data_IF_408332878679
#
_entry.id   IF_408332878679
#
_cell.length_a   1.000
_cell.length_b   1.000
_cell.length_c   1.000
_cell.angle_alpha   90.00
_cell.angle_beta   90.00
_cell.angle_gamma   90.00
#
_symmetry.space_group_name_H-M   'P 1'
#
loop_
_entity.id
_entity.type
_entity.pdbx_description
1 polymer ?
#
# COMPACT_ATOMS: atom_id res chain seq x y z
N UNK A 1 -31.91 20.12 34.13
CA UNK A 1 -33.12 19.62 33.31
C UNK A 1 -32.51 20.28 32.27
N UNK A 2 -31.28 19.34 31.72
CA UNK A 2 -31.29 19.71 29.97
C UNK A 2 -31.07 17.82 30.06
N UNK A 3 -32.04 16.86 29.50
CA UNK A 3 -32.17 16.16 28.72
C UNK A 3 -31.51 15.41 27.57
N UNK A 4 -30.35 14.78 27.37
CA UNK A 4 -30.61 13.89 25.87
C UNK A 4 -31.30 14.12 24.69
N UNK A 5 -30.08 14.16 23.54
CA UNK A 5 -30.71 13.95 21.94
C UNK A 5 -29.79 13.54 21.32
N UNK A 6 -29.38 12.38 21.40
CA UNK A 6 -27.89 11.36 20.47
C UNK A 6 -29.13 10.14 19.84
N UNK A 7 -29.22 11.10 18.62
CA UNK A 7 -30.39 10.35 17.87
C UNK A 7 -28.96 9.10 17.56
N UNK A 8 -29.09 7.85 18.18
CA UNK A 8 -28.84 6.21 17.49
C UNK A 8 -29.55 5.87 16.54
N UNK A 9 -28.98 5.98 14.99
CA UNK A 9 -29.03 5.61 14.10
C UNK A 9 -29.83 4.48 14.20
N UNK A 10 -30.66 3.83 13.73
CA UNK A 10 -31.28 2.54 13.85
C UNK A 10 -30.86 1.87 12.22
N UNK A 11 -29.81 1.23 12.39
CA UNK A 11 -29.02 0.74 11.03
C UNK A 11 -29.29 -0.69 11.08
N UNK A 12 -30.68 -0.81 10.09
CA UNK A 12 -31.16 -2.21 9.63
C UNK A 12 -30.31 -3.01 8.87
N UNK A 13 -30.00 -4.21 10.11
CA UNK A 13 -29.25 -5.31 9.99
C UNK A 13 -29.36 -6.23 8.47
N UNK A 14 -30.14 -5.67 7.64
CA UNK A 14 -30.44 -6.14 6.73
C UNK A 14 -29.08 -6.10 5.59
N UNK A 15 -28.30 -5.24 5.36
CA UNK A 15 -27.26 -5.29 4.53
C UNK A 15 -26.17 -5.42 4.89
N UNK A 16 -26.01 -6.69 5.51
CA UNK A 16 -23.97 -7.96 5.81
C UNK A 16 -24.21 -8.05 4.01
N UNK A 17 -23.26 -7.21 3.51
CA UNK A 17 -23.54 -7.14 2.13
C UNK A 17 -23.72 -8.54 1.46
N UNK A 18 -24.96 -8.45 0.54
CA UNK A 18 -25.56 -9.42 -0.87
C UNK A 18 -24.05 -9.48 -1.27
N UNK A 19 -23.34 -10.44 -0.99
CA UNK A 19 -22.24 -10.70 -2.52
C UNK A 19 -23.05 -10.23 -3.62
N UNK A 20 -22.68 -8.92 -4.07
CA UNK A 20 -23.45 -8.34 -5.08
C UNK A 20 -22.62 -9.19 -6.52
N UNK A 21 -23.19 -10.01 -7.50
CA UNK A 21 -22.16 -10.34 -8.27
C UNK A 21 -21.56 -9.06 -9.11
N UNK A 22 -20.47 -9.24 -9.19
CA UNK A 22 -19.61 -8.16 -10.03
C UNK A 22 -20.65 -7.75 -10.98
N UNK A 23 -20.76 -6.70 -11.87
CA UNK A 23 -20.99 -5.93 -12.94
C UNK A 23 -20.61 -7.45 -14.49
N UNK A 24 -21.66 -7.28 -15.28
CA UNK A 24 -20.92 -8.58 -15.83
C UNK A 24 -19.89 -8.21 -16.85
N UNK A 25 -19.54 -7.34 -17.23
CA UNK A 25 -18.40 -6.26 -17.49
C UNK A 25 -17.06 -6.61 -16.97
N UNK A 26 -17.08 -6.84 -15.76
CA UNK A 26 -16.31 -6.81 -14.79
C UNK A 26 -15.72 -8.45 -14.67
N UNK A 27 -16.86 -9.15 -14.50
CA UNK A 27 -17.27 -10.37 -13.84
C UNK A 27 -16.40 -11.14 -15.65
N UNK A 28 -16.46 -10.52 -17.29
CA UNK A 28 -16.10 -10.71 -17.96
C UNK A 28 -14.32 -11.16 -18.10
N UNK A 29 -13.89 -9.68 -17.44
CA UNK A 29 -12.63 -9.29 -17.49
C UNK A 29 -11.53 -10.33 -16.23
N UNK A 30 -12.70 -10.72 -15.20
CA UNK A 30 -11.79 -11.48 -14.33
C UNK A 30 -11.83 -13.01 -14.79
N UNK A 31 -12.70 -12.93 -15.90
CA UNK A 31 -12.77 -14.46 -15.88
C UNK A 31 -11.72 -14.89 -17.32
N UNK A 32 -11.37 -13.42 -18.01
CA UNK A 32 -10.17 -13.47 -18.81
C UNK A 32 -8.72 -13.22 -18.06
N UNK A 33 -8.31 -12.56 -17.02
CA UNK A 33 -7.28 -12.86 -16.11
C UNK A 33 -7.46 -13.98 -15.40
N UNK A 34 -8.20 -14.65 -15.36
CA UNK A 34 -7.98 -16.08 -14.20
C UNK A 34 -7.01 -16.96 -14.75
N UNK A 35 -7.16 -17.44 -15.79
CA UNK A 35 -5.79 -18.38 -16.55
C UNK A 35 -4.84 -18.21 -16.46
N UNK A 36 -4.26 -16.82 -16.73
CA UNK A 36 -3.30 -16.35 -16.43
C UNK A 36 -2.13 -16.91 -15.29
N UNK A 37 -1.00 -16.62 -15.47
CA UNK A 37 0.21 -16.78 -14.39
C UNK A 37 -0.30 -16.14 -13.29
N UNK A 38 -0.67 -16.80 -12.03
CA UNK A 38 -1.26 -15.90 -10.47
C UNK A 38 -0.02 -14.98 -10.04
N UNK A 39 -0.29 -14.35 -9.30
CA UNK A 39 0.56 -13.35 -8.45
C UNK A 39 1.23 -14.42 -7.66
N UNK A 40 1.44 -15.23 -7.42
CA UNK A 40 1.70 -16.35 -6.01
C UNK A 40 3.11 -17.42 -7.22
N UNK A 41 3.21 -16.85 -8.35
CA UNK A 41 4.25 -17.84 -9.19
C UNK A 41 5.15 -16.54 -9.94
N UNK A 42 6.54 -16.59 -9.59
CA UNK A 42 7.21 -15.43 -10.25
C UNK A 42 8.06 -15.74 -11.13
N UNK A 43 8.79 -15.38 -12.36
CA UNK A 43 9.87 -15.37 -12.80
C UNK A 43 10.32 -14.36 -12.89
N UNK A 44 11.76 -14.03 -12.39
CA UNK A 44 12.42 -12.23 -12.10
C UNK A 44 12.69 -12.07 -13.31
N UNK A 45 11.90 -11.65 -13.98
CA UNK A 45 12.15 -10.43 -15.37
C UNK A 45 11.35 -9.29 -15.84
N UNK A 46 11.84 -8.14 -16.39
CA UNK A 46 10.57 -7.28 -16.83
C UNK A 46 10.43 -7.54 -18.07
N UNK A 47 10.96 -8.08 -19.03
CA UNK A 47 11.12 -8.48 -20.11
C UNK A 47 9.52 -8.47 -20.57
N UNK A 48 8.82 -9.01 -20.35
CA UNK A 48 7.66 -9.43 -20.85
C UNK A 48 6.69 -8.19 -20.68
N UNK A 49 6.74 -7.18 -19.44
CA UNK A 49 6.01 -6.27 -19.19
C UNK A 49 6.36 -5.04 -19.83
N UNK A 50 8.48 -4.65 -20.20
CA UNK A 50 8.73 -3.86 -20.71
C UNK A 50 8.56 -4.01 -22.61
N UNK A 51 8.52 -5.76 -22.56
CA UNK A 51 7.47 -5.58 -24.65
C UNK A 51 6.21 -4.72 -24.45
N UNK A 52 5.63 -5.12 -23.37
CA UNK A 52 4.42 -4.21 -23.65
C UNK A 52 4.00 -3.13 -23.54
N UNK A 53 4.91 -2.33 -22.71
CA UNK A 53 4.93 -0.79 -22.59
C UNK A 53 5.58 -0.36 -23.75
N UNK A 54 6.65 -0.51 -24.74
CA UNK A 54 6.61 -0.77 -25.57
C UNK A 54 5.96 -0.25 -26.99
N UNK A 55 4.87 -1.72 -26.49
CA UNK A 55 4.06 -1.62 -27.66
C UNK A 55 2.82 -0.26 -27.84
N UNK A 56 2.47 -0.41 -26.19
CA UNK A 56 1.29 0.54 -25.65
C UNK A 56 1.78 2.23 -25.71
N UNK A 57 3.09 2.34 -26.39
CA UNK A 57 3.86 3.75 -26.36
C UNK A 57 4.25 4.15 -25.34
N UNK A 58 4.90 3.68 -24.50
CA UNK A 58 5.18 4.23 -22.95
C UNK A 58 4.74 4.79 -22.21
N UNK A 59 2.92 4.14 -21.75
CA UNK A 59 2.22 5.25 -21.00
C UNK A 59 2.60 5.38 -19.27
N UNK A 60 3.61 4.40 -19.44
CA UNK A 60 4.09 4.66 -17.69
C UNK A 60 5.27 5.86 -17.55
N UNK A 61 5.84 6.50 -18.50
CA UNK A 61 6.47 7.58 -18.50
C UNK A 61 5.63 8.84 -19.34
N UNK A 62 4.71 8.65 -18.96
CA UNK A 62 3.65 10.32 -19.18
C UNK A 62 3.47 10.93 -18.14
N UNK A 63 3.95 10.29 -16.71
CA UNK A 63 3.34 11.29 -15.56
C UNK A 63 4.68 10.76 -14.70
N UNK A 64 5.29 11.74 -13.58
CA UNK A 64 5.76 11.18 -12.46
C UNK A 64 5.31 10.52 -11.32
N UNK A 65 6.34 9.47 -11.09
CA UNK A 65 5.73 8.49 -10.03
C UNK A 65 6.58 8.18 -8.82
N UNK A 66 5.73 7.77 -7.87
CA UNK A 66 6.28 7.90 -6.42
C UNK A 66 5.83 6.15 -5.96
N UNK A 67 7.10 5.95 -6.33
CA UNK A 67 6.92 4.02 -6.02
C UNK A 67 7.50 3.92 -5.01
N UNK A 68 6.50 3.03 -3.76
CA UNK A 68 6.56 2.01 -2.79
C UNK A 68 6.63 0.92 -2.77
N UNK A 69 7.91 0.15 -2.20
CA UNK A 69 7.88 -1.02 -1.60
C UNK A 69 8.38 -1.46 -0.32
N UNK A 70 8.53 -2.38 0.35
CA UNK A 70 8.77 -2.87 1.82
C UNK A 70 8.13 -4.15 2.05
N UNK A 71 8.33 -4.72 3.28
CA UNK A 71 7.32 -5.84 3.85
C UNK A 71 6.22 -5.82 4.39
N UNK A 72 6.34 -4.59 4.96
CA UNK A 72 5.05 -4.37 6.24
C UNK A 72 4.61 -2.47 5.48
N UNK A 73 3.59 -2.43 5.83
CA UNK A 73 2.90 -0.68 5.28
C UNK A 73 3.32 -0.11 4.09
N UNK A 74 3.09 -0.77 3.12
CA UNK A 74 3.18 -0.42 1.78
C UNK A 74 1.94 0.31 1.23
N UNK A 75 0.59 -0.55 1.57
CA UNK A 75 -0.56 -0.16 0.96
C UNK A 75 -0.57 1.16 1.85
N UNK A 76 -0.53 1.26 3.34
CA UNK A 76 -1.29 2.39 4.09
C UNK A 76 -0.10 3.21 3.81
N UNK A 77 0.73 3.40 3.73
CA UNK A 77 1.85 4.81 3.04
C UNK A 77 1.12 4.72 1.59
N UNK A 78 0.97 4.37 0.45
CA UNK A 78 0.68 5.14 -0.82
C UNK A 78 -0.24 5.53 -0.28
N UNK A 79 -1.54 5.30 0.56
CA UNK A 79 -2.73 5.62 0.45
C UNK A 79 -3.09 7.06 1.36
N UNK A 80 -1.49 7.64 1.90
CA UNK A 80 -1.59 8.32 2.90
C UNK A 80 -0.94 9.71 1.89
N UNK A 81 0.32 8.87 1.09
CA UNK A 81 0.63 9.88 -0.08
C UNK A 81 -0.66 10.16 -0.95
N UNK A 82 -1.12 9.32 -1.65
CA UNK A 82 -2.04 9.90 -2.16
C UNK A 82 -2.99 10.96 -1.53
N UNK A 83 -3.12 10.87 -0.30
CA UNK A 83 -4.31 11.47 0.27
C UNK A 83 -3.53 13.35 1.01
N UNK A 84 -2.33 13.44 0.82
CA UNK A 84 -1.70 14.01 1.02
C UNK A 84 -1.16 15.23 -0.02
N UNK A 85 -1.03 14.13 -1.28
CA UNK A 85 -1.08 14.98 -3.21
C UNK A 85 -2.32 15.73 -3.11
N UNK A 86 -3.10 14.85 -2.97
CA UNK A 86 -4.98 15.35 -3.45
C UNK A 86 -5.12 16.32 -2.70
N UNK A 87 -4.71 16.61 -1.04
CA UNK A 87 -4.95 17.91 -0.53
C UNK A 87 -3.89 18.67 -1.40
N UNK A 88 -3.13 18.70 -1.71
CA UNK A 88 -2.36 20.00 -2.61
C UNK A 88 -2.94 19.90 -3.56
N UNK A 89 -3.90 19.83 -4.10
CA UNK A 89 -5.06 19.88 -5.57
C UNK A 89 -4.40 19.13 -6.87
N UNK A 90 -3.18 17.80 -6.59
CA UNK A 90 -3.00 17.20 -6.93
C UNK A 90 -3.80 15.85 -8.14
N UNK A 91 -4.00 15.87 -9.01
CA UNK A 91 -4.64 14.42 -9.76
C UNK A 91 -4.12 13.34 -9.75
N UNK A 92 -3.96 12.39 -8.53
CA UNK A 92 -3.48 11.24 -8.15
C UNK A 92 -4.07 9.81 -8.95
N UNK A 93 -3.35 9.03 -9.53
CA UNK A 93 -3.46 7.86 -9.46
C UNK A 93 -2.83 6.73 -8.65
N UNK A 94 -3.27 6.25 -7.86
CA UNK A 94 -2.73 5.05 -7.16
C UNK A 94 -2.78 3.40 -7.74
N UNK A 95 -1.91 2.85 -7.29
CA UNK A 95 -1.71 1.44 -7.98
C UNK A 95 -1.81 0.93 -6.61
N UNK A 96 -2.37 -0.32 -5.98
CA UNK A 96 -2.06 -0.90 -5.05
C UNK A 96 -2.25 -2.28 -4.95
N UNK A 97 -1.83 -3.31 -4.26
CA UNK A 97 -2.17 -4.33 -4.20
C UNK A 97 -1.67 -5.21 -2.86
N UNK A 98 -2.74 -6.66 -2.51
CA UNK A 98 -3.60 -6.66 -3.46
C UNK A 98 -4.72 -5.95 -2.98
N UNK A 99 -6.06 -6.45 -3.56
CA UNK A 99 -7.52 -5.66 -3.30
C UNK A 99 -8.34 -6.70 -2.50
N UNK A 100 -9.54 -5.93 -1.63
CA UNK A 100 -9.92 -6.77 -0.53
C UNK A 100 -11.23 -6.65 -0.58
N UNK A 101 -12.21 -6.45 -1.71
CA UNK A 101 -13.26 -6.52 -1.86
C UNK A 101 -13.46 -6.91 -3.85
N UNK A 102 -13.29 -6.07 -4.04
CA UNK A 102 -12.92 -5.74 -5.69
C UNK A 102 -11.81 -5.45 -6.22
N UNK A 103 -11.22 -6.13 -7.76
CA UNK A 103 -10.17 -5.89 -8.79
C UNK A 103 -9.92 -4.30 -8.87
N UNK A 104 -11.17 -3.59 -8.75
CA UNK A 104 -10.85 -2.34 -9.07
C UNK A 104 -9.97 -1.44 -8.61
N UNK A 105 -10.12 -1.71 -7.41
CA UNK A 105 -9.25 -0.77 -5.88
C UNK A 105 -7.69 -1.18 -5.95
N UNK A 106 -7.64 -1.85 -6.98
CA UNK A 106 -6.26 -1.84 -7.27
C UNK A 106 -5.90 -0.96 -8.41
N UNK A 107 -6.47 0.01 -8.86
CA UNK A 107 -6.27 1.27 -10.03
C UNK A 107 -7.39 2.28 -9.23
N UNK A 108 -6.33 3.40 -8.54
CA UNK A 108 -7.80 4.20 -7.65
C UNK A 108 -7.69 5.61 -8.61
N UNK A 109 -8.27 6.52 -8.79
CA UNK A 109 -8.21 7.53 -9.72
C UNK A 109 -8.40 9.04 -8.76
N UNK A 110 -7.82 9.68 -8.24
CA UNK A 110 -8.95 10.67 -7.39
C UNK A 110 -9.46 10.28 -5.88
N UNK A 111 -8.35 8.90 -5.38
CA UNK A 111 -8.55 8.76 -3.88
C UNK A 111 -9.82 7.33 -4.60
N UNK A 112 -10.93 7.30 -6.03
CA UNK A 112 -11.48 6.48 -6.12
C UNK A 112 -11.13 5.16 -6.69
N UNK A 113 -11.20 3.81 -6.64
CA UNK A 113 -11.18 3.16 -7.57
C UNK A 113 -11.88 2.99 -8.95
N UNK A 114 -11.54 2.65 -9.71
CA UNK A 114 -12.14 2.67 -11.18
C UNK A 114 -13.50 2.06 -11.34
N UNK A 115 -14.30 2.85 -11.62
CA UNK A 115 -15.72 1.86 -12.57
C UNK A 115 -15.45 0.43 -13.04
N UNK A 116 -15.82 -0.24 -13.09
CA UNK A 116 -16.20 -1.84 -13.19
C UNK A 116 -16.18 -1.27 -14.53
N UNK A 117 -17.07 -0.48 -15.52
CA UNK A 117 -17.16 -0.31 -16.97
C UNK A 117 -15.68 0.48 -17.21
N UNK A 118 -15.08 1.15 -16.64
CA UNK A 118 -13.92 1.59 -16.65
C UNK A 118 -12.97 0.78 -16.96
N UNK A 119 -12.79 0.30 -16.37
CA UNK A 119 -11.92 -1.24 -15.63
C UNK A 119 -12.05 -2.07 -17.27
N UNK A 120 -13.46 -2.41 -17.32
CA UNK A 120 -13.53 -3.02 -18.68
C UNK A 120 -12.84 -2.63 -19.88
N UNK A 121 -12.76 -1.15 -20.10
CA UNK A 121 -12.86 -0.44 -21.34
C UNK A 121 -11.10 -0.69 -21.54
N UNK A 122 -10.52 0.01 -19.83
CA UNK A 122 -8.97 -0.25 -20.07
C UNK A 122 -8.35 -1.29 -20.59
N UNK A 123 -9.20 -2.29 -20.15
CA UNK A 123 -8.87 -4.18 -20.45
C UNK A 123 -8.86 -4.22 -22.04
N UNK A 124 -10.22 -3.91 -22.11
CA UNK A 124 -10.45 -4.21 -23.95
C UNK A 124 -9.89 -2.95 -24.78
N UNK A 125 -8.95 -1.71 -24.43
CA UNK A 125 -8.32 -0.91 -25.25
C UNK A 125 -6.80 -1.89 -25.24
N UNK A 126 -6.23 -2.59 -24.26
CA UNK A 126 -4.56 -3.30 -24.13
C UNK A 126 -5.22 -4.81 -24.43
N UNK A 127 -6.72 -5.38 -24.55
CA UNK A 127 -6.44 -6.76 -25.30
C UNK A 127 -5.92 -6.86 -26.68
N UNK A 128 -5.84 -6.40 -27.41
CA UNK A 128 -5.24 -7.01 -28.79
C UNK A 128 -3.51 -6.71 -28.52
N UNK A 129 -2.68 -5.50 -27.80
CA UNK A 129 -1.44 -5.74 -27.60
C UNK A 129 -1.07 -6.80 -26.57
N UNK A 130 -1.75 -7.34 -25.68
CA UNK A 130 -1.51 -8.72 -24.89
C UNK A 130 -1.35 -9.68 -26.06
N UNK A 131 -2.38 -10.00 -26.40
CA UNK A 131 -2.37 -11.12 -27.48
C UNK A 131 -1.13 -10.93 -28.38
N UNK A 132 -0.62 -9.57 -29.07
CA UNK A 132 0.76 -9.61 -29.47
C UNK A 132 1.84 -9.88 -28.86
N UNK A 133 1.67 -9.50 -27.66
CA UNK A 133 3.06 -9.83 -26.98
C UNK A 133 3.12 -11.24 -26.63
N UNK A 134 2.11 -11.66 -26.10
CA UNK A 134 1.69 -13.46 -25.56
C UNK A 134 2.57 -14.19 -26.76
N UNK A 135 1.97 -13.90 -27.93
CA UNK A 135 2.43 -14.57 -28.98
C UNK A 135 3.84 -14.72 -29.40
N UNK A 136 4.73 -13.74 -28.91
CA UNK A 136 5.91 -13.28 -29.01
C UNK A 136 6.78 -13.94 -27.65
N UNK A 137 6.30 -14.36 -26.83
CA UNK A 137 7.03 -14.58 -25.54
C UNK A 137 7.05 -15.58 -25.44
N UNK A 138 7.72 -16.77 -24.50
CA UNK A 138 7.59 -18.15 -24.21
C UNK A 138 6.47 -18.17 -23.30
N UNK A 139 6.15 -17.69 -22.32
CA UNK A 139 5.24 -17.57 -22.01
C UNK A 139 4.14 -16.30 -21.83
N UNK A 140 3.13 -16.26 -21.55
CA UNK A 140 2.34 -14.87 -21.24
C UNK A 140 2.46 -14.17 -20.24
N UNK A 141 1.94 -12.64 -20.47
CA UNK A 141 2.01 -12.45 -19.73
C UNK A 141 1.13 -12.28 -18.16
N UNK A 142 1.85 -12.48 -16.87
CA UNK A 142 1.36 -12.96 -15.91
C UNK A 142 -0.14 -11.96 -15.72
N UNK A 143 -0.80 -12.08 -14.90
CA UNK A 143 -2.43 -11.79 -14.27
C UNK A 143 -1.87 -10.28 -13.70
N UNK A 144 -0.48 -9.93 -13.02
CA UNK A 144 0.06 -9.17 -12.41
C UNK A 144 0.29 -7.85 -13.14
N UNK A 145 1.06 -8.76 -14.21
CA UNK A 145 1.83 -7.61 -15.24
C UNK A 145 0.24 -6.98 -16.22
N UNK A 146 -0.48 -7.92 -16.38
CA UNK A 146 -1.66 -7.30 -16.99
C UNK A 146 -2.57 -6.08 -16.36
N UNK A 147 -2.29 -6.47 -14.66
CA UNK A 147 -3.05 -5.34 -13.84
C UNK A 147 -2.02 -4.00 -13.85
N UNK A 148 -0.78 -4.26 -13.87
CA UNK A 148 0.28 -3.09 -13.67
C UNK A 148 -0.38 -2.44 -14.86
N UNK A 149 0.28 -2.78 -16.08
CA UNK A 149 -0.24 -2.35 -17.40
C UNK A 149 -1.50 -1.41 -17.27
N UNK A 150 -2.75 -2.02 -17.13
CA UNK A 150 -3.90 -1.62 -16.56
C UNK A 150 -3.72 -0.41 -16.10
N UNK A 151 -3.22 -0.38 -15.02
CA UNK A 151 -2.94 1.11 -14.01
C UNK A 151 -2.15 2.16 -14.91
N UNK A 152 -1.06 1.68 -15.55
CA UNK A 152 -0.33 2.56 -16.38
C UNK A 152 -1.44 3.21 -17.51
N UNK A 153 -2.02 2.43 -18.42
CA UNK A 153 -2.47 3.05 -19.08
C UNK A 153 -3.96 4.12 -18.55
N UNK A 154 -4.66 3.16 -17.89
CA UNK A 154 -5.99 4.27 -16.71
C UNK A 154 -5.37 5.53 -16.74
N UNK A 155 -4.44 5.77 -15.88
CA UNK A 155 -3.74 6.80 -15.35
C UNK A 155 -3.16 7.86 -16.55
N UNK A 156 -2.62 7.16 -17.79
CA UNK A 156 -2.55 8.02 -18.97
C UNK A 156 -3.43 8.69 -19.54
N UNK A 157 -4.42 7.91 -19.25
CA UNK A 157 -5.75 8.61 -20.18
C UNK A 157 -6.93 9.37 -19.04
N UNK A 158 -6.59 9.26 -18.43
CA UNK A 158 -7.03 10.03 -16.86
C UNK A 158 -6.11 11.08 -16.65
N UNK A 159 -5.54 11.90 -17.47
CA UNK A 159 -4.08 12.62 -17.34
C UNK A 159 -4.28 13.19 -15.97
N UNK A 160 -3.38 11.94 -14.93
CA UNK A 160 -2.85 12.64 -13.66
C UNK A 160 -1.82 13.48 -13.86
N UNK A 161 -1.69 13.98 -12.58
CA UNK A 161 -0.57 14.75 -12.57
C UNK A 161 1.31 14.21 -11.79
N UNK A 162 0.30 12.95 -10.99
CA UNK A 162 1.55 11.88 -10.42
C UNK A 162 0.58 10.58 -9.87
N UNK A 163 1.27 9.80 -10.38
CA UNK A 163 1.31 8.05 -9.93
C UNK A 163 1.87 8.10 -8.90
N UNK A 164 1.00 7.04 -7.91
CA UNK A 164 1.77 6.18 -6.05
C UNK A 164 1.24 5.15 -6.50
N UNK A 165 2.66 4.50 -7.04
CA UNK A 165 2.90 2.67 -7.33
C UNK A 165 3.46 1.85 -6.53
N UNK A 166 2.55 0.98 -5.61
CA UNK A 166 2.94 0.09 -4.59
C UNK A 166 3.19 -1.14 -5.68
N UNK A 167 4.79 -1.35 -5.31
CA UNK A 167 5.44 -2.81 -5.35
C UNK A 167 4.16 -4.03 -4.95
N UNK A 168 4.32 -4.82 -6.02
CA UNK A 168 3.44 -6.31 -5.75
C UNK A 168 4.54 -6.88 -4.71
N UNK A 169 5.56 -7.62 -5.42
CA UNK A 169 6.67 -8.55 -4.56
C UNK A 169 7.63 -7.94 -5.19
N UNK A 170 8.82 -7.82 -4.02
CA UNK A 170 10.26 -7.67 -4.30
C UNK A 170 10.89 -5.72 -4.58
N UNK A 171 11.34 -5.80 -5.67
CA UNK A 171 11.58 -4.46 -6.46
C UNK A 171 12.14 -4.61 -7.60
N UNK A 172 13.11 -4.79 -7.70
CA UNK A 172 14.13 -4.58 -9.13
C UNK A 172 13.43 -5.75 -10.41
N UNK A 173 12.69 -6.46 -10.37
CA UNK A 173 11.98 -7.82 -11.32
C UNK A 173 10.27 -7.30 -11.21
N UNK A 174 9.82 -6.75 -10.22
CA UNK A 174 8.47 -6.36 -9.85
C UNK A 174 7.74 -5.62 -10.86
N UNK A 175 7.11 -6.36 -12.08
CA UNK A 175 6.22 -5.53 -12.90
C UNK A 175 6.11 -3.96 -13.24
N UNK A 176 5.87 -3.71 -11.37
CA UNK A 176 5.92 -2.01 -11.50
C UNK A 176 7.05 -1.43 -11.82
N UNK A 177 8.30 -1.89 -11.48
CA UNK A 177 9.98 -1.39 -11.83
C UNK A 177 9.89 -1.13 -13.18
N UNK A 178 9.00 -1.01 -14.61
CA UNK A 178 9.36 -0.66 -15.23
C UNK A 178 9.40 1.30 -15.69
N UNK A 179 8.08 1.61 -14.38
CA UNK A 179 8.79 3.22 -14.58
C UNK A 179 9.56 3.75 -14.07
N UNK A 180 10.02 4.98 -14.13
CA UNK A 180 10.89 5.67 -13.79
C UNK A 180 10.68 6.31 -12.17
N UNK A 181 10.49 5.44 -11.28
CA UNK A 181 10.47 6.62 -9.95
C UNK A 181 11.05 7.73 -9.55
N UNK A 182 10.50 8.88 -9.44
CA UNK A 182 11.35 10.21 -9.06
C UNK A 182 11.75 10.01 -7.31
N UNK A 183 10.42 9.11 -6.98
CA UNK A 183 10.61 9.02 -5.57
C UNK A 183 10.49 6.98 -5.20
N UNK A 184 11.49 7.03 -4.47
CA UNK A 184 11.59 5.27 -4.08
C UNK A 184 11.22 5.63 -2.78
N UNK A 185 9.92 4.72 -2.38
CA UNK A 185 10.08 4.63 -0.41
C UNK A 185 9.87 3.40 -0.61
N UNK A 186 10.86 3.60 0.36
CA UNK A 186 10.93 1.78 0.95
C UNK A 186 10.77 2.05 2.86
N UNK A 187 9.24 1.46 3.00
CA UNK A 187 8.86 0.68 4.34
C UNK A 187 9.40 -0.43 5.09
N UNK A 188 9.25 -0.76 6.46
CA UNK A 188 10.40 -1.34 7.05
C UNK A 188 10.43 -3.10 6.12
N UNK A 189 11.29 -3.44 6.34
CA UNK A 189 11.78 -4.37 5.79
C UNK A 189 12.14 -5.69 6.71
N UNK A 190 11.79 -6.59 6.33
CA UNK A 190 11.21 -7.73 7.54
C UNK A 190 10.99 -9.48 6.72
N UNK A 191 11.45 -10.14 6.71
CA UNK A 191 11.25 -11.65 6.35
C UNK A 191 9.52 -11.89 6.11
N UNK A 192 9.53 -11.83 4.84
CA UNK A 192 8.42 -12.53 3.87
C UNK A 192 9.21 -12.74 2.23
N UNK A 193 8.09 -13.77 2.10
CA UNK A 193 8.30 -14.14 0.40
C UNK A 193 10.02 -14.67 0.61
N UNK A 194 10.04 -15.98 1.64
CA UNK A 194 11.80 -16.07 1.61
C UNK A 194 11.92 -16.99 0.10
N UNK A 195 10.94 -17.73 -0.32
CA UNK A 195 11.10 -18.75 -1.44
C UNK A 195 11.15 -17.52 -3.05
N UNK A 196 11.17 -16.84 -2.68
CA UNK A 196 11.69 -15.90 -4.47
C UNK A 196 12.55 -14.72 -3.52
N UNK A 197 12.71 -14.03 -2.67
CA UNK A 197 13.25 -12.98 -2.19
C UNK A 197 14.74 -13.23 -1.14
N UNK A 198 14.86 -14.77 -1.48
CA UNK A 198 15.72 -15.30 -0.36
C UNK A 198 15.48 -15.56 1.16
N UNK A 199 16.28 -15.77 1.73
CA UNK A 199 16.29 -16.36 3.11
C UNK A 199 17.02 -15.61 4.33
N UNK A 200 16.88 -14.19 3.94
CA UNK A 200 18.02 -13.37 4.85
C UNK A 200 16.94 -12.11 4.60
N UNK A 201 17.11 -10.81 5.40
CA UNK A 201 17.13 -9.61 5.18
C UNK A 201 17.29 -9.10 4.23
N UNK A 202 18.81 -9.55 4.02
CA UNK A 202 19.79 -8.45 3.31
C UNK A 202 19.81 -8.82 1.75
N UNK A 203 19.05 -10.15 1.54
CA UNK A 203 18.54 -10.75 -0.06
C UNK A 203 17.31 -9.94 0.23
N UNK A 204 16.42 -9.66 0.88
CA UNK A 204 15.15 -8.99 0.52
C UNK A 204 15.60 -7.37 0.41
N UNK A 205 16.56 -7.41 1.12
CA UNK A 205 16.62 -5.64 1.28
C UNK A 205 17.21 -5.36 -0.15
N UNK A 206 18.02 -6.39 -1.03
CA UNK A 206 18.80 -5.93 -2.20
C UNK A 206 17.81 -6.18 -3.41
N UNK A 207 16.83 -6.82 -3.23
CA UNK A 207 15.69 -7.01 -4.02
C UNK A 207 14.52 -5.57 -4.20
N UNK A 208 14.29 -5.20 -3.08
CA UNK A 208 13.74 -3.97 -2.56
C UNK A 208 14.25 -2.78 -3.48
N UNK A 209 15.45 -2.89 -3.07
CA UNK A 209 16.62 -1.99 -3.55
C UNK A 209 15.98 -1.64 -4.98
N UNK A 210 16.00 -2.45 -5.83
CA UNK A 210 16.05 -2.22 -7.44
C UNK A 210 14.98 -1.05 -7.94
N UNK A 211 14.23 -0.40 -6.93
CA UNK A 211 13.17 0.45 -7.35
C UNK A 211 13.92 1.44 -7.12
N UNK A 212 14.74 2.14 -6.58
CA UNK A 212 15.80 3.14 -6.25
C UNK A 212 16.33 3.25 -7.80
N UNK A 213 16.16 4.26 -8.54
CA UNK A 213 16.75 4.73 -9.92
C UNK A 213 17.46 5.84 -9.83
N UNK A 214 17.94 5.72 -10.86
CA UNK A 214 19.17 6.95 -10.92
C UNK A 214 18.19 8.67 -10.98
N UNK A 215 18.92 9.15 -10.22
CA UNK A 215 18.26 11.06 -10.02
C UNK A 215 17.07 10.95 -8.97
N UNK A 216 16.82 9.82 -8.59
CA UNK A 216 15.00 9.47 -7.59
C UNK A 216 16.11 10.10 -6.32
N UNK A 217 15.09 10.53 -5.20
CA UNK A 217 15.32 10.69 -3.46
C UNK A 217 14.94 8.91 -3.36
N UNK A 218 15.26 8.65 -2.68
CA UNK A 218 14.72 7.25 -1.75
C UNK A 218 14.84 7.91 -0.42
N UNK A 219 13.64 7.56 0.23
CA UNK A 219 13.10 7.68 1.50
C UNK A 219 12.43 6.50 1.81
N UNK A 220 13.31 6.45 3.39
CA UNK A 220 13.92 5.23 3.37
C UNK A 220 13.06 5.05 5.06
N UNK A 221 11.93 4.07 5.56
CA UNK A 221 11.89 3.90 6.85
C UNK A 221 12.77 3.79 7.59
N UNK A 222 12.53 3.47 9.08
CA UNK A 222 13.29 2.97 9.92
C UNK A 222 13.51 1.50 9.70
N UNK A 223 15.07 1.19 9.39
CA UNK A 223 15.23 -0.68 9.01
C UNK A 223 16.24 -1.26 9.93
N UNK A 224 16.06 -2.76 10.07
CA UNK A 224 17.06 -3.19 10.69
C UNK A 224 18.02 -3.19 9.69
N UNK A 225 19.48 -2.89 10.87
CA UNK A 225 20.67 -2.91 10.06
C UNK A 225 21.50 -3.69 8.90
N UNK A 226 20.47 -5.20 8.68
CA UNK A 226 20.93 -5.50 7.60
C UNK A 226 20.62 -5.61 6.58
N UNK A 227 19.20 -4.45 6.67
CA UNK A 227 18.45 -4.02 5.37
C UNK A 227 19.12 -2.43 5.04
N UNK A 228 19.74 -1.85 6.15
CA UNK A 228 20.24 -0.69 5.56
C UNK A 228 21.41 -0.38 4.16
N UNK A 229 22.20 -1.78 4.44
CA UNK A 229 23.27 -1.60 3.92
C UNK A 229 23.19 -1.43 2.32
N UNK A 230 22.39 -2.93 1.91
CA UNK A 230 22.04 -2.72 0.53
C UNK A 230 21.25 -1.50 0.09
N UNK A 231 20.47 -1.18 0.79
CA UNK A 231 19.65 0.07 0.40
C UNK A 231 20.40 1.35 0.10
N UNK A 232 21.76 1.96 1.12
CA UNK A 232 22.68 2.87 1.30
C UNK A 232 23.87 2.20 -0.20
N UNK A 233 24.10 1.00 -0.16
CA UNK A 233 25.13 0.83 -1.63
C UNK A 233 24.30 0.62 -2.54
N UNK A 234 22.56 0.86 -2.84
CA UNK A 234 22.30 1.14 -4.14
C UNK A 234 22.11 2.82 -4.27
N UNK A 235 21.65 3.26 -3.51
CA UNK A 235 21.64 5.00 -3.39
C UNK A 235 22.81 5.42 -3.68
N UNK A 236 23.91 5.02 -3.70
CA UNK A 236 25.65 5.42 -3.88
C UNK A 236 25.62 4.65 -5.52
N UNK A 237 25.52 3.57 -5.67
CA UNK A 237 25.21 2.89 -6.99
C UNK A 237 24.71 3.92 -8.22
N UNK A 238 23.68 4.11 -7.90
CA UNK A 238 22.90 5.27 -8.88
C UNK A 238 22.85 6.82 -8.73
N UNK A 239 23.71 6.90 -7.76
CA UNK A 239 23.50 8.49 -7.52
C UNK A 239 22.32 9.17 -7.50
N UNK A 240 21.39 8.43 -6.28
CA UNK A 240 20.25 8.80 -5.89
C UNK A 240 20.62 9.50 -4.15
N UNK A 241 19.56 10.22 -4.04
CA UNK A 241 19.46 11.12 -2.55
C UNK A 241 18.80 10.61 -1.88
N UNK A 242 19.02 10.18 -0.28
CA UNK A 242 18.44 9.40 0.67
C UNK A 242 18.08 10.60 1.77
N UNK A 243 17.07 10.16 2.12
CA UNK A 243 16.48 10.49 3.59
C UNK A 243 15.98 9.32 4.32
N UNK A 244 16.68 9.28 5.83
CA UNK A 244 15.92 8.09 6.63
C UNK A 244 15.46 8.62 8.10
N UNK A 245 14.15 7.52 8.05
CA UNK A 245 13.41 8.20 8.84
C UNK A 245 14.64 7.70 10.36
N UNK A 246 14.10 9.01 11.19
CA UNK A 246 15.27 9.13 12.79
C UNK A 246 16.49 9.74 12.25
N UNK A 247 16.85 10.02 11.16
CA UNK A 247 17.84 11.12 10.67
C UNK A 247 17.22 12.01 9.93
N UNK A 248 16.90 12.11 9.08
CA UNK A 248 16.42 13.10 8.33
C UNK A 248 14.98 13.90 8.34
N UNK A 249 14.32 12.90 8.58
CA UNK A 249 12.74 12.98 9.04
C UNK A 249 12.57 12.07 10.29
N UNK A 250 11.22 12.12 11.19
CA UNK A 250 10.86 11.24 11.74
C UNK A 250 9.80 11.54 12.34
N UNK A 251 9.03 10.35 13.68
CA UNK A 251 7.94 10.56 14.53
C UNK A 251 8.73 11.32 15.80
N UNK A 252 8.05 12.68 16.14
CA UNK A 252 8.66 13.83 17.41
C UNK A 252 7.86 12.94 18.33
N UNK A 253 6.37 12.76 18.28
CA UNK A 253 5.22 12.88 19.44
C UNK A 253 4.33 12.12 18.86
N UNK A 254 3.70 11.55 19.45
CA UNK A 254 2.17 10.34 19.05
C UNK A 254 1.46 10.18 20.71
N UNK A 255 0.33 10.35 20.47
CA UNK A 255 -0.76 10.30 21.62
C UNK A 255 -1.74 9.48 20.78
N UNK A 256 -2.47 8.16 21.68
CA UNK A 256 -3.86 7.95 21.40
C UNK A 256 -4.98 9.07 21.68
N UNK A 257 -5.54 9.27 20.92
CA UNK A 257 -6.92 9.59 20.49
C UNK A 257 -7.86 8.64 20.10
N UNK A 258 -9.66 9.54 20.59
CA UNK A 258 -10.19 8.80 20.22
C UNK A 258 -10.69 8.94 18.65
N UNK A 259 -10.70 7.39 18.44
CA UNK A 259 -11.09 7.01 16.73
C UNK A 259 -9.41 7.17 15.79
N UNK A 260 -8.48 6.84 16.53
CA UNK A 260 -6.94 6.85 16.44
C UNK A 260 -5.79 7.76 16.89
N UNK A 261 -4.99 8.57 16.86
CA UNK A 261 -3.92 9.13 17.27
C UNK A 261 -3.59 10.80 17.01
N UNK A 262 -3.31 11.59 17.76
CA UNK A 262 -2.63 12.80 17.70
C UNK A 262 -0.96 12.61 17.46
N UNK A 263 -0.44 13.29 16.18
CA UNK A 263 1.11 13.40 16.13
C UNK A 263 1.77 14.18 15.86
N UNK A 264 2.78 14.31 16.46
CA UNK A 264 4.11 15.19 16.29
C UNK A 264 5.05 14.71 15.23
N UNK A 265 4.57 14.90 13.64
CA UNK A 265 5.82 14.43 12.44
C UNK A 265 6.91 15.74 12.45
N UNK A 266 8.24 15.15 12.28
CA UNK A 266 9.53 15.60 11.66
C UNK A 266 9.56 15.52 10.24
N UNK A 267 8.95 16.25 9.23
CA UNK A 267 9.79 16.18 7.87
C UNK A 267 11.05 16.40 7.35
N UNK A 268 10.94 16.41 6.27
CA UNK A 268 12.24 17.36 5.74
C UNK A 268 12.80 18.79 5.67
N UNK A 269 10.80 19.07 5.14
CA UNK A 269 11.19 20.57 5.46
C UNK A 269 10.83 21.51 6.34
N UNK A 270 9.40 20.53 7.96
CA UNK A 270 9.13 21.50 8.66
C UNK A 270 8.73 20.41 9.63
N UNK A 271 8.45 20.99 10.91
CA UNK A 271 7.76 20.17 11.71
C UNK A 271 5.96 20.41 11.61
N UNK A 272 5.19 19.34 11.79
CA UNK A 272 4.11 19.25 11.87
C UNK A 272 3.25 19.02 13.38
N UNK A 273 2.75 19.70 13.92
CA UNK A 273 1.84 19.13 15.33
C UNK A 273 0.79 19.23 14.94
N UNK A 274 0.49 17.79 15.74
CA UNK A 274 -1.22 17.99 15.86
C UNK A 274 -1.64 17.43 15.03
N UNK A 275 -1.20 16.30 14.31
CA UNK A 275 -1.77 15.84 12.96
C UNK A 275 -2.62 14.67 13.49
N UNK A 276 -3.97 14.75 13.17
CA UNK A 276 -4.96 13.51 13.51
C UNK A 276 -4.80 12.87 13.01
N UNK A 277 -4.74 11.11 12.72
CA UNK A 277 -4.10 10.60 11.97
C UNK A 277 -5.58 9.05 12.74
N UNK A 278 -6.67 9.19 11.81
CA UNK A 278 -7.81 8.04 12.32
C UNK A 278 -7.58 6.79 12.13
N UNK A 279 -6.39 6.08 12.03
CA UNK A 279 -6.08 4.80 12.43
C UNK A 279 -5.21 4.52 13.84
N UNK A 280 -5.49 3.08 14.06
CA UNK A 280 -4.77 2.39 15.88
C UNK A 280 -3.58 1.99 15.19
N UNK A 281 -2.75 2.10 16.34
CA UNK A 281 -1.59 1.38 16.18
C UNK A 281 0.09 2.15 15.79
N UNK A 282 1.12 2.03 16.67
CA UNK A 282 2.39 3.34 16.27
C UNK A 282 2.91 2.66 14.47
N UNK A 283 2.23 1.51 14.17
CA UNK A 283 3.26 1.38 13.02
C UNK A 283 2.20 2.47 12.17
N UNK A 284 1.21 2.69 12.19
CA UNK A 284 0.27 3.51 11.28
C UNK A 284 1.25 4.86 11.17
N UNK A 285 2.31 6.02 12.49
CA UNK A 285 2.76 6.63 12.85
C UNK A 285 3.53 6.50 11.81
N UNK A 286 4.59 5.71 11.98
CA UNK A 286 5.36 5.49 10.89
C UNK A 286 5.22 5.58 9.83
N UNK A 287 4.04 4.76 9.63
CA UNK A 287 3.76 5.05 7.98
C UNK A 287 3.31 6.48 7.50
N UNK A 288 2.92 7.39 8.56
CA UNK A 288 2.60 8.71 8.26
C UNK A 288 3.53 9.70 8.09
N UNK A 289 5.13 9.62 8.61
CA UNK A 289 6.55 9.98 8.81
C UNK A 289 6.73 9.81 7.50
N UNK A 290 6.69 8.60 7.17
CA UNK A 290 7.03 8.29 5.42
C UNK A 290 6.53 8.74 4.41
N UNK A 291 5.29 9.06 5.07
CA UNK A 291 4.31 9.67 3.75
C UNK A 291 4.35 11.36 3.68
N UNK A 292 4.85 11.71 5.02
CA UNK A 292 5.03 13.16 4.71
C UNK A 292 6.47 13.57 3.96
N UNK A 293 7.57 12.68 4.67
CA UNK A 293 9.07 12.61 3.27
C UNK A 293 8.82 12.48 2.65
N UNK A 294 7.97 11.94 2.05
CA UNK A 294 7.56 10.95 0.71
C UNK A 294 7.59 12.26 -0.23
N UNK A 295 6.02 12.88 0.10
CA UNK A 295 5.16 14.13 -0.58
C UNK A 295 6.10 15.36 -0.43
N UNK A 296 6.96 15.77 0.24
CA UNK A 296 8.19 16.45 0.56
C UNK A 296 9.26 16.63 -0.43
N UNK A 297 9.69 15.00 -0.49
CA UNK A 297 10.80 14.70 -1.62
C UNK A 297 10.08 14.82 -2.56
N UNK A 298 8.62 14.48 -3.49
CA UNK A 298 8.24 14.97 -4.60
C UNK A 298 8.23 16.63 -4.71
N UNK A 299 7.98 17.39 -4.27
CA UNK A 299 7.95 18.57 -4.26
C UNK A 299 8.88 19.30 -4.37
N UNK A 300 9.92 18.87 -3.77
CA UNK A 300 10.89 19.45 -3.62
C UNK A 300 11.47 19.56 -2.33
N UNK A 301 13.09 18.74 -1.71
CA UNK A 301 13.35 18.90 -0.50
C UNK A 301 14.14 19.83 -0.03
N UNK A 302 13.91 20.18 1.02
CA UNK A 302 14.34 21.72 1.79
C UNK A 302 13.82 22.63 2.42
N UNK A 303 14.68 23.42 3.27
CA UNK A 303 13.60 24.31 4.38
C UNK A 303 12.84 25.17 3.95
N UNK A 304 12.43 25.36 2.56
CA UNK A 304 11.59 26.27 1.68
C UNK A 304 10.63 25.39 1.46
N UNK A 305 10.54 24.12 1.57
CA UNK A 305 9.59 23.06 0.58
C UNK A 305 9.05 22.33 2.11
N UNK A 306 8.57 23.28 2.79
CA UNK A 306 7.96 22.59 4.31
C UNK A 306 6.58 22.79 3.52
N UNK A 307 5.53 21.72 3.74
CA UNK A 307 4.18 21.21 3.03
C UNK A 307 3.28 22.42 4.11
N UNK A 308 1.97 22.88 3.30
CA UNK A 308 1.11 24.02 4.67
C UNK A 308 1.10 22.62 5.59
N UNK A 309 0.71 23.26 6.66
CA UNK A 309 0.41 22.57 7.80
C UNK A 309 -1.00 22.15 7.98
N UNK A 310 -1.84 23.11 7.86
CA UNK A 310 -3.86 22.88 8.06
C UNK A 310 -3.90 21.96 6.77
N UNK A 311 -3.07 21.95 5.71
CA UNK A 311 -3.50 21.06 4.35
C UNK A 311 -2.60 19.96 4.59
N UNK A 312 -1.93 19.66 4.94
CA UNK A 312 -1.60 18.11 5.83
C UNK A 312 -2.28 17.72 6.77
N UNK A 313 -2.68 18.47 8.32
CA UNK A 313 -3.93 17.62 9.31
C UNK A 313 -4.71 17.54 8.94
N UNK A 314 -5.97 18.31 7.63
CA UNK A 314 -6.74 17.79 6.92
C UNK A 314 -6.63 16.96 5.88
N UNK A 315 -5.70 16.40 5.37
CA UNK A 315 -5.61 15.53 4.34
C UNK A 315 -4.92 14.09 5.53
N UNK A 316 -4.37 14.44 6.62
CA UNK A 316 -4.08 12.99 7.44
C UNK A 316 -6.02 12.74 8.31
N UNK A 317 -6.43 13.44 8.77
CA UNK A 317 -8.19 13.66 9.17
C UNK A 317 -8.83 12.57 8.08
N UNK A 318 -8.72 12.51 6.84
CA UNK A 318 -9.13 12.02 5.94
C UNK A 318 -9.09 10.64 5.52
N UNK A 319 -7.50 10.38 5.57
CA UNK A 319 -6.91 9.02 5.42
C UNK A 319 -7.77 7.89 6.42
N UNK A 320 -7.78 6.57 5.21
CA UNK A 320 -8.16 5.59 5.33
C UNK A 320 -7.95 4.01 5.06
N UNK A 321 -7.66 3.42 5.98
CA UNK A 321 -6.96 2.17 5.32
C UNK A 321 -7.74 1.07 5.70
N UNK A 322 -8.60 0.46 4.74
CA UNK A 322 -9.95 -1.18 4.83
C UNK A 322 -8.46 -2.02 5.10
N UNK A 323 -8.97 -2.71 6.25
CA UNK A 323 -8.65 -4.07 6.30
C UNK A 323 -7.06 -3.84 7.37
N UNK A 324 -7.13 -2.43 8.10
CA UNK A 324 -5.92 -2.60 8.36
C UNK A 324 -6.21 -1.55 10.22
N UNK A 325 -6.42 -3.09 10.93
CA UNK A 325 -7.49 -2.55 12.15
C UNK A 325 -8.64 -1.69 12.17
N UNK A 326 -9.26 -2.15 11.41
CA UNK A 326 -10.83 -1.26 10.61
C UNK A 326 -12.17 -1.61 11.96
N UNK A 327 -12.39 -0.42 12.74
CA UNK A 327 -13.23 -0.64 13.12
C UNK A 327 -14.76 -1.10 12.53
N UNK A 328 -15.49 -2.33 12.01
CA UNK A 328 -16.49 -2.42 11.40
C UNK A 328 -17.70 -2.31 11.75
N UNK A 329 -17.80 -2.61 13.29
CA UNK A 329 -18.86 -2.65 14.31
C UNK A 329 -18.16 -1.96 15.22
N UNK A 330 -19.37 -1.04 16.38
CA UNK A 330 -18.84 -1.00 17.51
C UNK A 330 -19.95 -1.65 18.68
N UNK A 331 -20.70 -2.39 18.83
CA UNK A 331 -21.66 -2.80 19.86
C UNK A 331 -22.02 -4.73 19.35
N UNK A 332 -21.64 -5.69 19.76
CA UNK A 332 -19.86 -6.11 20.17
C UNK A 332 -19.18 -5.11 18.98
N UNK A 333 -17.54 -4.75 19.53
CA UNK A 333 -16.17 -4.37 18.65
C UNK A 333 -16.42 -5.37 18.09
N UNK A 334 -16.24 -4.93 16.34
CA UNK A 334 -15.54 -5.83 15.63
C UNK A 334 -14.47 -5.23 14.69
N UNK A 335 -13.28 -5.82 14.95
CA UNK A 335 -11.93 -5.37 14.01
C UNK A 335 -11.90 -6.19 12.86
N UNK A 336 -11.35 -5.82 11.72
CA UNK A 336 -10.81 -6.21 10.32
C UNK A 336 -9.21 -5.98 10.41
N UNK A 337 -8.17 -6.90 10.43
CA UNK A 337 -6.60 -7.16 9.97
C UNK A 337 -6.86 -7.49 9.30
N UNK A 338 -5.89 -7.12 7.96
CA UNK A 338 -5.21 -7.74 6.95
C UNK A 338 -3.53 -8.46 7.43
N UNK A 339 -3.22 -8.87 8.40
CA UNK A 339 -1.77 -8.88 8.68
C UNK A 339 -2.08 -10.49 8.32
N UNK A 340 -0.68 -10.65 8.04
CA UNK A 340 -0.51 -11.97 7.44
C UNK A 340 0.52 -12.62 7.44
N UNK A 341 1.67 -11.95 8.30
CA UNK A 341 2.88 -12.48 8.80
C UNK A 341 3.29 -11.88 10.10
N UNK A 342 4.10 -12.82 10.82
CA UNK A 342 4.73 -12.31 12.28
C UNK A 342 4.91 -11.08 12.73
N UNK A 343 5.09 -10.32 11.72
CA UNK A 343 5.44 -8.95 12.01
C UNK A 343 4.53 -7.73 12.37
N UNK A 344 3.38 -8.23 11.17
CA UNK A 344 2.13 -7.65 11.07
C UNK A 344 1.38 -8.55 12.43
N UNK A 345 1.30 -9.28 12.73
CA UNK A 345 0.68 -9.95 13.89
C UNK A 345 1.58 -9.13 14.89
N UNK A 346 2.00 -9.16 15.85
CA UNK A 346 2.66 -8.33 16.59
C UNK A 346 2.64 -6.93 17.09
N UNK A 347 2.55 -5.63 15.26
CA UNK A 347 1.78 -4.48 15.20
C UNK A 347 0.41 -4.24 15.49
N UNK A 348 -0.46 -5.77 15.32
CA UNK A 348 -2.29 -5.69 15.66
C UNK A 348 -1.93 -5.76 16.99
N UNK A 349 -1.49 -7.27 17.68
CA UNK A 349 -1.38 -7.22 19.12
C UNK A 349 -1.19 -6.51 20.04
N UNK A 350 -0.20 -5.59 19.44
CA UNK A 350 0.24 -4.04 20.50
C UNK A 350 -1.15 -3.46 20.04
N UNK A 351 -1.28 -2.48 19.45
CA UNK A 351 -1.94 -1.92 18.51
C UNK A 351 -3.65 -2.32 19.35
N UNK A 352 -3.67 -3.67 19.43
CA UNK A 352 -5.03 -3.86 19.82
C UNK A 352 -5.20 -3.73 21.50
N UNK A 353 -4.39 -4.14 21.98
CA UNK A 353 -3.99 -3.94 23.35
C UNK A 353 -3.74 -2.71 24.17
N UNK A 354 -2.59 -1.42 22.80
CA UNK A 354 -2.98 -0.28 23.54
C UNK A 354 -4.28 0.63 23.33
N UNK A 355 -4.89 0.54 22.79
CA UNK A 355 -6.34 1.26 21.66
C UNK A 355 -7.39 0.78 22.40
N UNK A 356 -7.64 -0.57 22.60
CA UNK A 356 -9.13 -1.17 23.39
C UNK A 356 -9.09 -2.08 24.93
N UNK A 357 -9.60 -1.63 25.38
CA UNK A 357 -9.82 -2.28 27.06
C UNK A 357 -10.85 -3.68 26.36
N UNK A 358 -10.63 -4.45 26.01
CA UNK A 358 -11.81 -5.55 25.72
C UNK A 358 -10.94 -6.61 26.49
N UNK A 359 -12.44 -6.72 27.64
CA UNK A 359 -12.48 -7.50 28.55
C UNK A 359 -12.56 -9.44 28.01
N UNK A 360 -12.79 -9.16 26.74
CA UNK A 360 -12.68 -10.35 26.03
C UNK A 360 -12.68 -10.52 24.69
N UNK A 361 -11.85 -11.12 23.88
CA UNK A 361 -11.21 -10.83 22.59
C UNK A 361 -11.82 -11.83 22.09
N UNK A 362 -12.82 -12.52 20.86
CA UNK A 362 -12.50 -13.70 20.68
C UNK A 362 -11.87 -13.31 18.83
N UNK A 363 -10.62 -14.01 18.15
CA UNK A 363 -10.18 -13.71 17.12
C UNK A 363 -10.51 -15.41 16.24
N UNK A 364 -11.19 -14.47 14.91
CA UNK A 364 -11.29 -15.40 13.99
C UNK A 364 -10.38 -15.14 12.98
N UNK A 365 -9.30 -16.45 12.41
CA UNK A 365 -8.50 -16.12 11.60
C UNK A 365 -8.54 -17.44 10.49
N UNK A 366 -8.26 -16.71 9.48
CA UNK A 366 -8.31 -17.40 8.46
C UNK A 366 -6.62 -17.19 7.71
N UNK A 367 -5.64 -17.77 7.41
CA UNK A 367 -4.60 -17.22 7.08
C UNK A 367 -4.64 -18.38 5.52
N UNK A 368 -3.17 -17.87 4.57
CA UNK A 368 -3.25 -18.80 3.51
C UNK A 368 -1.77 -19.96 3.76
N UNK A 369 -1.92 -20.94 3.30
CA UNK A 369 -1.14 -21.88 3.28
C UNK A 369 0.59 -21.87 3.66
N UNK A 370 0.82 -20.39 2.43
CA UNK A 370 2.03 -20.48 2.55
C UNK A 370 2.47 -19.35 3.51
N UNK A 371 1.77 -19.50 4.39
CA UNK A 371 2.59 -17.83 5.89
C UNK A 371 2.92 -18.68 6.85
N UNK A 372 3.47 -17.97 7.52
CA UNK A 372 4.07 -18.40 9.07
C UNK A 372 2.87 -18.93 10.08
N UNK A 373 1.57 -19.66 9.78
CA UNK A 373 0.97 -19.49 10.41
C UNK A 373 1.24 -19.63 12.36
N UNK A 374 2.30 -20.83 12.42
CA UNK A 374 2.37 -21.01 13.78
C UNK A 374 2.54 -19.87 14.70
N UNK A 375 3.70 -19.08 13.88
CA UNK A 375 4.12 -18.51 14.72
C UNK A 375 3.32 -17.09 14.72
N UNK A 376 2.22 -16.84 14.03
CA UNK A 376 1.28 -15.93 14.01
C UNK A 376 0.47 -16.26 15.00
N UNK A 377 0.20 -17.35 15.43
CA UNK A 377 -1.09 -17.97 16.25
C UNK A 377 -0.43 -17.41 17.78
N UNK A 378 1.18 -18.40 17.79
CA UNK A 378 2.02 -18.16 18.99
C UNK A 378 1.44 -16.70 19.67
N UNK A 379 2.08 -15.78 19.27
CA UNK A 379 1.40 -14.05 18.90
C UNK A 379 0.04 -13.65 19.54
N UNK A 380 -0.80 -14.27 18.77
CA UNK A 380 -2.51 -14.22 19.11
C UNK A 380 -3.02 -14.59 20.16
N UNK A 381 -2.16 -15.67 20.54
CA UNK A 381 -2.92 -16.84 22.01
C UNK A 381 -2.59 -15.78 23.18
N UNK A 382 -1.89 -15.38 23.57
CA UNK A 382 -2.02 -14.32 24.67
C UNK A 382 -2.91 -13.31 25.01
N UNK A 383 -3.62 -12.56 23.90
CA UNK A 383 -4.79 -11.90 24.12
C UNK A 383 -5.89 -12.47 23.62
N UNK A 384 -5.88 -13.77 22.89
CA UNK A 384 -7.55 -13.95 22.52
C UNK A 384 -8.18 -14.85 23.58
N UNK A 385 -8.98 -14.87 23.74
CA UNK A 385 -9.45 -15.81 25.21
C UNK A 385 -10.14 -16.68 24.33
N UNK A 386 -10.22 -16.70 22.64
CA UNK A 386 -10.95 -17.62 21.99
C UNK A 386 -10.56 -17.59 20.58
N UNK A 387 -10.18 -18.91 20.53
CA UNK A 387 -9.26 -18.53 18.84
C UNK A 387 -10.60 -19.79 17.45
N UNK A 388 -10.70 -18.86 16.80
CA UNK A 388 -12.19 -19.76 15.78
C UNK A 388 -11.54 -19.62 14.67
N UNK A 389 -10.41 -20.69 14.03
CA UNK A 389 -10.13 -21.19 12.35
C UNK A 389 -11.06 -21.42 11.78
N UNK A 390 -11.31 -20.41 10.74
CA UNK A 390 -12.39 -20.53 9.19
C UNK A 390 -11.11 -20.80 8.02
N UNK A 391 -11.55 -21.06 7.02
CA UNK A 391 -11.76 -21.29 5.35
C UNK A 391 -11.65 -20.04 5.06
N UNK A 392 -10.61 -19.14 3.50
CA UNK A 392 -10.89 -18.43 2.99
C UNK A 392 -11.42 -18.12 1.57
#
# INVERSE_FOLDING_TARGET
MWTTGLRAGSGDLRSIGAVTNPPAELARVEAELRPRWPETRLEPSLSRITALMDVLGDPQLAYPVIQVTGTNGKTTTARMIDQLLRGFGLRVGRFTSPHLASITERISIEGVPVSAARFAEVYDDIAPYLSLVDARQPIALSYFEVLTAMGYVAFADAPIDVAVVEVGMGGSWDSTSVAAAQVAVVTPIELDHTNYLGDNVMSIASEKAGIIKPGAIAVLALQPPEALDPLLRRTVEVAATVAREGMEFGLVDRRIAVGGQLLTLQGLGGRYEEVFLPLHGAHQAQNATVAVAAVEAFFGAGAQGQLETDVVRAAFADVRAPGRLEVVRTAPTALVDATHNPAGMRATVAAVQEAFDFQRLVAVVACMADKDVRHMLEILEPVAAQLVATAN
#
